data_IF_733270134020
#
_entry.id   IF_733270134020
#
_cell.length_a   1.000
_cell.length_b   1.000
_cell.length_c   1.000
_cell.angle_alpha   90.00
_cell.angle_beta   90.00
_cell.angle_gamma   90.00
#
_symmetry.space_group_name_H-M   'P 1'
#
loop_
_entity.id
_entity.type
_entity.pdbx_description
1 polymer ?
#
# COMPACT_ATOMS: atom_id res chain seq x y z
N UNK A 1 11.06 -32.70 -18.64
CA UNK A 1 10.98 -30.70 -19.43
C UNK A 1 11.11 -29.66 -18.06
N UNK A 2 11.77 -29.20 -17.67
CA UNK A 2 11.56 -28.48 -16.47
C UNK A 2 12.94 -27.01 -17.10
N UNK A 3 12.02 -26.00 -17.19
CA UNK A 3 12.69 -24.93 -17.48
C UNK A 3 13.62 -24.29 -16.11
N UNK A 4 14.94 -24.30 -16.28
CA UNK A 4 15.90 -23.85 -15.35
C UNK A 4 15.62 -22.32 -15.29
N UNK A 5 15.28 -21.61 -14.81
CA UNK A 5 15.08 -20.13 -14.64
C UNK A 5 16.47 -19.37 -13.73
N UNK A 6 17.53 -19.32 -15.09
CA UNK A 6 18.97 -18.86 -14.40
C UNK A 6 18.35 -17.58 -13.50
N UNK A 7 18.44 -17.37 -12.37
CA UNK A 7 18.75 -15.83 -11.75
C UNK A 7 19.77 -15.50 -12.11
N UNK A 8 19.94 -14.47 -12.82
CA UNK A 8 21.50 -13.93 -12.93
C UNK A 8 22.02 -12.95 -11.94
N UNK A 9 22.31 -13.48 -11.22
CA UNK A 9 22.82 -12.81 -9.70
C UNK A 9 24.35 -11.59 -10.74
N UNK A 10 23.79 -10.18 -9.77
CA UNK A 10 24.18 -8.75 -10.09
C UNK A 10 25.71 -9.25 -9.81
N UNK A 11 26.55 -8.17 -10.75
CA UNK A 11 27.77 -8.42 -11.02
C UNK A 11 28.62 -8.54 -9.31
N UNK A 12 29.27 -9.41 -9.51
CA UNK A 12 30.07 -9.26 -8.15
C UNK A 12 31.16 -8.32 -8.41
N UNK A 13 31.48 -7.62 -7.05
CA UNK A 13 32.46 -6.87 -6.87
C UNK A 13 33.58 -7.39 -6.75
N UNK A 14 34.85 -7.07 -7.63
CA UNK A 14 36.05 -7.96 -8.07
C UNK A 14 37.02 -6.99 -7.02
N UNK A 15 36.97 -5.99 -6.02
CA UNK A 15 37.49 -5.74 -4.92
C UNK A 15 37.20 -6.48 -4.10
N UNK A 16 36.14 -6.68 -3.43
CA UNK A 16 35.43 -6.95 -2.55
C UNK A 16 35.67 -9.09 -1.93
N UNK A 17 36.12 -9.65 -2.70
CA UNK A 17 36.95 -11.01 -2.61
C UNK A 17 36.09 -11.82 -3.42
N UNK A 18 35.39 -11.56 -4.26
CA UNK A 18 34.40 -12.22 -4.69
C UNK A 18 33.26 -12.63 -4.80
N UNK A 19 32.88 -11.70 -3.36
CA UNK A 19 30.85 -11.69 -2.32
C UNK A 19 30.29 -11.19 -3.58
N UNK A 20 29.00 -11.96 -4.10
CA UNK A 20 27.66 -10.89 -4.01
C UNK A 20 27.05 -9.72 -2.98
N UNK A 21 26.54 -8.76 -3.22
CA UNK A 21 25.99 -7.71 -2.62
C UNK A 21 24.97 -9.13 -2.21
N UNK A 22 24.29 -9.63 -2.30
CA UNK A 22 23.27 -10.43 -2.01
C UNK A 22 23.61 -11.31 -0.77
N UNK A 23 24.98 -12.04 -1.05
CA UNK A 23 25.71 -13.28 -0.75
C UNK A 23 25.72 -12.41 0.87
N UNK A 24 26.19 -11.57 1.01
CA UNK A 24 26.66 -10.71 2.30
C UNK A 24 25.77 -10.52 3.13
N UNK A 25 24.43 -9.93 2.61
CA UNK A 25 22.84 -9.41 3.50
C UNK A 25 22.70 -10.98 3.82
N UNK A 26 22.85 -11.82 2.85
CA UNK A 26 21.94 -13.33 3.88
C UNK A 26 23.06 -13.77 5.02
N UNK A 27 23.90 -13.71 4.80
CA UNK A 27 25.26 -14.57 5.59
C UNK A 27 24.98 -13.45 7.32
N UNK A 28 25.09 -11.90 6.72
CA UNK A 28 25.02 -11.07 7.88
C UNK A 28 23.67 -11.30 8.62
N UNK A 29 22.62 -11.68 8.35
CA UNK A 29 21.05 -11.72 8.81
C UNK A 29 20.71 -12.27 10.16
N UNK A 30 20.82 -11.42 11.03
CA UNK A 30 20.60 -11.37 12.42
C UNK A 30 19.93 -11.96 13.04
N UNK A 31 18.43 -12.37 12.28
CA UNK A 31 17.40 -12.69 12.46
C UNK A 31 16.23 -12.59 11.64
N UNK A 32 15.22 -13.56 11.63
CA UNK A 32 13.79 -13.91 11.07
C UNK A 32 13.24 -12.88 11.29
N UNK A 33 12.58 -11.90 10.84
CA UNK A 33 11.26 -11.43 10.97
C UNK A 33 10.21 -11.68 10.77
N UNK A 34 9.52 -11.37 11.90
CA UNK A 34 7.71 -12.60 11.82
C UNK A 34 6.90 -11.33 10.99
N UNK A 35 6.60 -12.26 9.93
CA UNK A 35 5.46 -11.89 8.85
C UNK A 35 4.36 -11.11 9.86
N UNK A 36 4.26 -9.82 8.63
CA UNK A 36 3.30 -9.21 8.87
C UNK A 36 2.13 -9.55 8.76
N UNK A 37 0.97 -9.19 8.83
CA UNK A 37 -0.27 -9.24 8.04
C UNK A 37 -0.50 -8.31 6.82
N UNK A 38 -1.02 -8.50 5.84
CA UNK A 38 -0.92 -7.75 5.20
C UNK A 38 -1.97 -6.10 5.28
N UNK A 39 -2.51 -6.72 6.40
CA UNK A 39 -3.39 -5.16 7.00
C UNK A 39 -2.59 -4.79 7.86
N UNK A 40 -1.39 -5.09 8.48
CA UNK A 40 -0.61 -4.56 8.71
C UNK A 40 0.55 -3.45 8.19
N UNK A 41 1.21 -4.44 6.89
CA UNK A 41 1.46 -3.49 5.42
C UNK A 41 1.23 -2.30 5.21
N UNK A 42 -0.31 -1.97 4.87
CA UNK A 42 -1.02 -0.96 4.83
C UNK A 42 -0.80 0.10 5.29
N UNK A 43 0.33 -0.03 7.11
CA UNK A 43 0.43 1.56 7.67
C UNK A 43 2.10 2.40 7.16
N UNK A 44 2.28 1.01 6.22
CA UNK A 44 3.43 1.54 5.31
C UNK A 44 3.25 2.11 3.84
N UNK A 45 1.88 2.35 3.33
CA UNK A 45 1.62 3.42 2.56
C UNK A 45 1.41 4.28 2.95
N UNK A 46 1.21 5.47 1.99
CA UNK A 46 1.43 7.04 2.27
C UNK A 46 -0.20 7.83 2.47
N UNK A 47 0.00 8.36 3.60
CA UNK A 47 -1.27 9.11 4.27
C UNK A 47 -1.73 10.15 3.87
N UNK A 48 -3.19 10.20 4.08
CA UNK A 48 -3.96 11.43 3.71
C UNK A 48 -5.10 11.50 4.86
N UNK A 49 -4.75 12.66 5.47
CA UNK A 49 -5.88 12.92 7.05
C UNK A 49 -6.99 13.50 6.55
N UNK A 50 -7.74 13.47 7.42
CA UNK A 50 -8.91 14.57 7.60
C UNK A 50 -9.70 14.70 6.31
N UNK A 51 -10.67 13.46 5.65
CA UNK A 51 -10.83 13.23 4.39
C UNK A 51 -12.56 13.22 4.79
N UNK A 52 -13.38 13.84 4.83
CA UNK A 52 -14.86 13.67 5.14
C UNK A 52 -15.59 12.63 3.96
N UNK A 53 -16.72 11.75 5.02
CA UNK A 53 -17.21 10.88 4.44
C UNK A 53 -18.74 11.90 4.20
N UNK A 54 -19.29 11.65 2.53
CA UNK A 54 -20.16 12.51 2.21
C UNK A 54 -21.86 11.43 2.46
N UNK A 55 -22.98 11.90 2.20
CA UNK A 55 -23.95 10.82 2.35
C UNK A 55 -23.83 9.90 1.22
N UNK A 56 -24.11 8.66 1.42
CA UNK A 56 -24.01 7.97 0.22
C UNK A 56 -22.70 6.90 0.68
N UNK A 57 -21.71 7.25 1.57
CA UNK A 57 -20.54 6.44 1.61
C UNK A 57 -19.54 6.79 0.51
N UNK A 58 -19.58 8.33 -0.08
CA UNK A 58 -18.54 8.37 -0.92
C UNK A 58 -17.37 9.40 -0.25
N UNK A 59 -16.24 8.98 -0.40
CA UNK A 59 -14.85 9.86 -0.22
C UNK A 59 -13.98 10.76 -1.48
N UNK A 60 -13.69 11.82 -1.52
CA UNK A 60 -13.20 12.42 -2.33
C UNK A 60 -11.72 12.73 -2.12
N UNK A 61 -10.82 12.50 -3.44
CA UNK A 61 -9.43 12.41 -2.76
C UNK A 61 -8.47 12.20 -4.13
N UNK A 62 -7.55 12.91 -4.39
CA UNK A 62 -6.60 13.26 -5.95
C UNK A 62 -7.67 13.38 -7.41
N UNK A 63 -8.84 14.71 -6.88
CA UNK A 63 -9.61 14.97 -7.79
C UNK A 63 -10.36 13.53 -8.86
N UNK A 64 -10.53 12.08 -7.92
CA UNK A 64 -10.98 11.36 -7.70
C UNK A 64 -12.27 11.10 -6.51
N UNK A 65 -13.29 10.44 -7.34
CA UNK A 65 -14.59 9.96 -6.28
C UNK A 65 -14.30 8.43 -5.90
N UNK A 66 -13.99 8.11 -4.48
CA UNK A 66 -13.97 6.51 -4.21
C UNK A 66 -15.66 6.09 -3.56
N UNK A 67 -16.03 5.03 -3.83
CA UNK A 67 -17.25 3.99 -2.81
C UNK A 67 -16.37 3.02 -2.55
N UNK A 68 -16.45 2.58 -0.71
CA UNK A 68 -16.28 1.56 -0.47
C UNK A 68 -17.38 0.97 0.07
N UNK A 69 -17.43 -0.12 0.22
CA UNK A 69 -17.95 -1.20 0.99
C UNK A 69 -18.35 -0.40 2.60
N UNK A 70 -19.95 -0.10 2.90
CA UNK A 70 -20.38 0.20 4.25
C UNK A 70 -19.73 1.57 4.71
N UNK A 71 -19.51 2.03 3.54
CA UNK A 71 -18.27 3.58 4.14
C UNK A 71 -19.68 4.14 4.46
N UNK A 72 -20.88 4.26 3.69
CA UNK A 72 -22.21 5.04 4.30
C UNK A 72 -22.56 5.21 5.42
N UNK A 73 -21.77 4.26 6.46
CA UNK A 73 -22.61 3.98 7.57
C UNK A 73 -21.45 4.60 8.63
N UNK A 74 -20.49 5.75 7.99
CA UNK A 74 -19.70 6.72 8.78
C UNK A 74 -19.77 8.11 7.58
N UNK A 75 -21.02 8.29 7.80
CA UNK A 75 -21.44 9.87 6.91
C UNK A 75 -21.28 10.88 7.55
N UNK A 76 -20.59 11.49 7.29
CA UNK A 76 -20.08 13.02 8.21
C UNK A 76 -18.71 13.12 9.16
N UNK A 77 -18.42 11.59 9.14
CA UNK A 77 -16.84 11.29 10.30
C UNK A 77 -15.40 11.85 9.03
N UNK A 78 -14.87 12.27 9.82
CA UNK A 78 -13.45 12.27 9.17
C UNK A 78 -12.70 11.16 9.34
N UNK A 79 -12.24 10.46 7.97
CA UNK A 79 -11.08 9.58 8.24
C UNK A 79 -10.16 9.89 7.49
N UNK A 80 -9.08 8.85 7.72
CA UNK A 80 -7.91 9.10 7.32
C UNK A 80 -7.77 7.88 5.49
N UNK A 81 -7.38 7.86 4.89
CA UNK A 81 -6.81 7.54 3.22
C UNK A 81 -5.06 7.16 3.49
N UNK A 82 -5.13 6.04 3.11
CA UNK A 82 -3.68 5.24 2.83
C UNK A 82 -3.73 4.71 1.56
N UNK A 83 -2.93 5.27 0.73
CA UNK A 83 -2.92 4.58 -0.84
C UNK A 83 -1.60 4.72 -1.04
N UNK A 84 -0.86 3.43 -2.05
CA UNK A 84 -0.14 3.57 -3.23
C UNK A 84 0.13 4.87 -3.49
N UNK A 85 1.16 5.44 -3.47
CA UNK A 85 1.09 6.68 -4.95
C UNK A 85 1.23 6.12 -6.14
N UNK A 86 1.62 4.91 -6.54
CA UNK A 86 1.79 4.30 -7.99
C UNK A 86 0.33 3.78 -9.00
N UNK A 87 -0.52 3.56 -7.87
CA UNK A 87 -1.96 2.79 -7.61
C UNK A 87 -3.16 3.75 -7.03
N UNK A 88 -3.49 4.70 -7.19
CA UNK A 88 -4.05 5.31 -6.39
C UNK A 88 -5.83 4.69 -6.65
N UNK A 89 -6.07 4.03 -8.06
CA UNK A 89 -7.16 3.52 -8.16
C UNK A 89 -8.16 2.49 -6.95
N UNK A 90 -7.33 2.33 -5.67
CA UNK A 90 -7.71 1.38 -4.42
C UNK A 90 -7.13 1.98 -3.00
N UNK A 91 -7.91 2.59 -2.46
CA UNK A 91 -7.65 3.22 -1.45
C UNK A 91 -8.10 2.51 -0.18
N UNK A 92 -7.35 2.75 0.84
CA UNK A 92 -7.57 1.81 2.44
C UNK A 92 -8.02 3.29 3.38
N UNK A 93 -9.12 3.01 4.36
CA UNK A 93 -9.93 3.64 4.52
C UNK A 93 -9.82 3.53 5.68
N UNK A 94 -9.26 4.56 7.20
CA UNK A 94 -9.10 3.85 8.32
C UNK A 94 -10.14 5.06 9.49
N UNK A 95 -9.86 4.98 10.52
CA UNK A 95 -10.32 5.98 11.43
C UNK A 95 -9.83 6.04 12.69
N UNK A 96 -9.61 7.12 13.47
CA UNK A 96 -8.83 7.38 14.73
C UNK A 96 -9.40 6.95 15.56
N UNK A 97 -8.94 5.83 16.55
CA UNK A 97 -9.49 5.46 17.88
C UNK A 97 -8.69 5.44 18.57
N UNK A 98 -8.72 6.61 19.57
CA UNK A 98 -6.95 7.15 20.86
C UNK A 98 -5.83 7.04 19.73
N UNK A 99 -5.08 6.53 19.94
CA UNK A 99 -3.87 6.49 19.70
C UNK A 99 -3.60 5.72 17.97
N UNK A 100 -4.28 5.04 17.78
CA UNK A 100 -4.47 3.85 16.85
C UNK A 100 -5.02 4.05 15.39
N UNK A 101 -4.85 3.42 13.81
CA UNK A 101 -5.75 3.38 12.94
C UNK A 101 -6.67 2.74 13.25
N UNK A 102 -7.78 2.20 12.97
CA UNK A 102 -8.14 1.11 13.02
C UNK A 102 -9.08 0.90 11.57
N UNK A 103 -8.59 -0.05 10.81
CA UNK A 103 -9.27 -0.20 9.15
C UNK A 103 -10.84 -0.52 9.54
N UNK A 104 -11.60 0.23 8.43
CA UNK A 104 -12.91 0.67 8.15
C UNK A 104 -13.41 -0.49 6.89
N UNK A 105 -12.88 -0.26 5.98
CA UNK A 105 -13.04 -0.53 4.44
C UNK A 105 -11.85 0.10 3.04
N UNK A 106 -11.67 -0.83 2.24
CA UNK A 106 -11.40 -0.43 1.11
C UNK A 106 -12.47 0.65 0.01
N UNK A 107 -11.99 1.42 -0.37
CA UNK A 107 -12.66 1.99 -1.37
C UNK A 107 -11.98 2.05 -2.85
N UNK A 108 -12.69 2.08 -3.50
CA UNK A 108 -12.74 1.92 -5.47
C UNK A 108 -12.50 3.31 -5.98
N UNK A 109 -12.03 3.77 -6.88
CA UNK A 109 -12.23 5.11 -7.58
C UNK A 109 -13.17 5.03 -8.72
N UNK A 110 -14.35 5.58 -8.62
CA UNK A 110 -15.61 5.36 -9.75
C UNK A 110 -14.81 5.85 -10.77
N UNK A 111 -15.03 4.37 -12.19
CA UNK A 111 -15.06 4.69 -13.57
C UNK A 111 -13.61 4.45 -13.41
N UNK A 112 -12.66 3.68 -12.56
CA UNK A 112 -11.55 3.38 -12.75
C UNK A 112 -11.14 1.43 -12.30
N UNK A 113 -12.04 1.24 -12.13
CA UNK A 113 -12.44 -0.01 -11.52
C UNK A 113 -11.21 -1.25 -12.50
N UNK A 114 -11.41 -0.95 -13.47
CA UNK A 114 -10.48 -1.95 -14.47
C UNK A 114 -8.78 -1.28 -14.85
N UNK A 115 -8.42 -0.08 -14.54
CA UNK A 115 -7.44 0.71 -14.69
C UNK A 115 -6.23 1.16 -13.54
N UNK A 116 -5.02 1.36 -13.83
CA UNK A 116 -4.50 1.99 -12.89
C UNK A 116 -4.36 3.60 -13.37
N UNK A 117 -3.85 4.13 -12.42
CA UNK A 117 -3.70 5.63 -12.14
C UNK A 117 -2.89 6.26 -11.02
N UNK A 118 -1.74 6.46 -11.62
CA UNK A 118 -0.63 6.95 -10.13
C UNK A 118 -1.06 8.49 -9.99
N UNK A 119 -0.54 8.75 -8.45
CA UNK A 119 -1.17 10.00 -8.15
C UNK A 119 -0.40 11.54 -8.60
N UNK A 120 0.71 10.63 -9.46
CA UNK A 120 1.47 11.92 -10.39
C UNK A 120 0.20 12.23 -11.38
N UNK A 121 -0.29 11.53 -12.14
CA UNK A 121 -1.31 11.56 -13.39
C UNK A 121 -2.83 12.01 -12.77
N UNK A 122 -3.10 11.83 -11.87
CA UNK A 122 -4.52 12.57 -10.84
C UNK A 122 -4.20 14.17 -10.31
#
# INVERSE_FOLDING_TARGET
>A
MGIHLSFDAQSVDARMGGQSGIGRWDVGRIAQLSWMSERELDLCLKRRDRRMVYRNGYIQFANLTYQGEHLAAYAGESVIIRYDPRDITTVFIYRHQGSKEVFLTRAHAQGWETEILSYREA
#
